data_IF_395985119237
#
_entry.id   IF_395985119237
#
_cell.length_a   1.000
_cell.length_b   1.000
_cell.length_c   1.000
_cell.angle_alpha   90.00
_cell.angle_beta   90.00
_cell.angle_gamma   90.00
#
_symmetry.space_group_name_H-M   'P 1'
#
loop_
_entity.id
_entity.type
_entity.pdbx_description
1 polymer ?
#
# COMPACT_ATOMS: atom_id res chain seq x y z
N UNK A 1 -5.08 29.19 -9.81
CA UNK A 1 -4.68 28.10 -10.70
C UNK A 1 -3.98 27.22 -9.54
N UNK A 2 -5.34 26.22 -9.43
CA UNK A 2 -5.09 24.93 -8.53
C UNK A 2 -3.39 24.24 -8.81
N UNK A 3 -2.50 24.11 -8.45
CA UNK A 3 -1.51 23.78 -8.71
C UNK A 3 -1.89 22.00 -8.58
N UNK A 4 -1.98 21.13 -9.33
CA UNK A 4 -2.15 19.50 -8.91
C UNK A 4 -0.54 19.44 -8.88
N UNK A 5 -1.45 19.09 -7.02
CA UNK A 5 0.20 18.13 -6.42
C UNK A 5 0.39 16.74 -7.08
N UNK A 6 1.54 16.94 -7.68
CA UNK A 6 1.07 15.41 -8.11
C UNK A 6 1.15 14.45 -6.78
N UNK A 7 0.08 13.80 -6.36
CA UNK A 7 -0.23 12.87 -5.35
C UNK A 7 0.04 11.82 -5.05
N UNK A 8 1.88 11.64 -5.05
CA UNK A 8 1.88 10.45 -5.03
C UNK A 8 1.33 9.86 -3.70
N UNK A 9 0.58 8.92 -3.72
CA UNK A 9 0.32 7.42 -3.01
C UNK A 9 1.42 6.69 -2.71
N UNK A 10 1.70 6.12 -1.51
CA UNK A 10 2.32 4.62 -1.37
C UNK A 10 1.45 3.50 -0.26
N UNK A 11 1.59 2.31 -0.71
CA UNK A 11 1.15 1.29 0.08
C UNK A 11 2.46 0.47 0.17
N UNK A 12 2.34 0.00 1.83
CA UNK A 12 4.05 -0.81 1.81
C UNK A 12 2.84 -2.15 2.52
N UNK A 13 3.15 -3.15 1.86
CA UNK A 13 2.46 -4.56 2.59
C UNK A 13 3.89 -5.27 2.94
N UNK A 14 3.47 -5.99 4.31
CA UNK A 14 4.95 -6.42 5.38
C UNK A 14 4.25 -7.62 6.21
N UNK A 15 5.37 -8.76 6.37
CA UNK A 15 4.96 -9.51 7.40
C UNK A 15 5.68 -10.10 8.06
N UNK A 16 5.71 -10.33 9.55
CA UNK A 16 6.47 -11.09 10.48
C UNK A 16 5.94 -12.77 10.41
N UNK A 17 7.10 -13.32 10.92
CA UNK A 17 7.32 -14.30 11.55
C UNK A 17 7.12 -14.77 12.78
N UNK A 18 7.34 -13.46 13.79
CA UNK A 18 7.69 -13.87 14.85
C UNK A 18 6.46 -13.36 15.58
N UNK A 19 5.47 -12.86 15.73
CA UNK A 19 3.96 -12.86 16.44
C UNK A 19 4.03 -10.74 16.25
N UNK A 20 4.69 -10.46 15.32
CA UNK A 20 5.05 -9.23 15.04
C UNK A 20 5.85 -8.22 15.85
N UNK A 21 7.11 -9.30 16.25
CA UNK A 21 8.02 -8.35 17.18
C UNK A 21 8.99 -8.05 16.05
N UNK A 22 9.11 -8.59 14.98
CA UNK A 22 9.82 -7.71 13.61
C UNK A 22 9.17 -8.02 12.40
N UNK A 23 9.16 -7.10 11.68
CA UNK A 23 8.08 -7.17 9.79
C UNK A 23 9.36 -6.59 9.13
N UNK A 24 8.97 -7.85 7.66
CA UNK A 24 10.25 -7.76 6.77
C UNK A 24 8.93 -7.18 5.57
N UNK A 25 9.39 -5.87 4.67
CA UNK A 25 8.91 -5.34 3.58
C UNK A 25 8.70 -6.86 2.91
N UNK A 26 7.21 -6.66 1.95
CA UNK A 26 7.27 -7.60 1.00
C UNK A 26 6.97 -6.66 -0.39
N UNK A 27 6.46 -5.99 -0.49
CA UNK A 27 6.53 -4.92 -1.41
C UNK A 27 5.91 -3.43 -0.94
N UNK A 28 6.75 -2.47 -1.45
CA UNK A 28 6.08 -0.84 -1.57
C UNK A 28 6.23 -0.91 -2.75
N UNK A 29 4.91 0.31 -3.05
CA UNK A 29 4.44 0.78 -4.29
C UNK A 29 4.13 2.12 -4.47
N UNK A 30 5.10 2.93 -5.18
CA UNK A 30 4.47 4.28 -5.12
C UNK A 30 3.53 4.63 -6.39
N UNK A 31 2.52 5.59 -6.05
CA UNK A 31 1.90 5.57 -8.19
C UNK A 31 1.12 7.03 -7.60
N UNK A 32 1.12 7.32 -8.93
CA UNK A 32 0.36 8.40 -9.10
C UNK A 32 -1.16 8.47 -9.56
N UNK A 33 -2.04 8.72 -9.18
CA UNK A 33 -3.24 8.58 -10.25
C UNK A 33 -3.23 9.52 -11.37
N UNK A 34 -3.20 9.65 -12.55
CA UNK A 34 -3.21 10.79 -12.78
C UNK A 34 -5.13 10.79 -13.96
N UNK A 35 -6.07 11.16 -13.17
CA UNK A 35 -7.05 11.27 -13.78
C UNK A 35 -7.62 12.17 -14.87
N UNK A 36 -7.98 11.99 -16.45
CA UNK A 36 -9.11 10.65 -16.16
C UNK A 36 -8.05 9.26 -16.44
N UNK A 37 -7.07 9.15 -16.87
CA UNK A 37 -6.12 8.41 -17.59
C UNK A 37 -6.42 7.28 -16.66
N UNK A 38 -5.69 7.36 -14.94
CA UNK A 38 -5.56 6.23 -14.52
C UNK A 38 -6.28 6.23 -13.14
N UNK A 39 -7.28 5.53 -12.80
CA UNK A 39 -7.69 5.42 -11.62
C UNK A 39 -7.97 4.53 -10.97
N UNK A 40 -7.29 3.46 -11.57
CA UNK A 40 -7.45 2.26 -10.86
C UNK A 40 -6.33 1.30 -11.49
N UNK A 41 -5.95 0.50 -10.11
CA UNK A 41 -4.63 -0.43 -10.67
C UNK A 41 -5.13 -1.57 -10.24
N UNK A 42 -4.56 -2.38 -10.54
CA UNK A 42 -4.41 -4.37 -9.99
C UNK A 42 -3.46 -4.51 -10.23
N UNK A 43 -3.22 -5.65 -9.20
CA UNK A 43 -1.53 -6.10 -9.16
C UNK A 43 -1.51 -7.61 -8.54
N UNK A 44 -0.71 -7.85 -9.35
CA UNK A 44 -0.50 -9.37 -8.22
C UNK A 44 1.03 -9.86 -8.00
N UNK A 45 1.33 -10.52 -7.02
CA UNK A 45 2.52 -10.39 -6.40
C UNK A 45 2.51 -11.98 -5.85
N UNK A 46 3.76 -12.69 -6.27
CA UNK A 46 4.15 -14.11 -6.27
C UNK A 46 5.09 -13.87 -4.76
N UNK A 47 4.93 -14.44 -3.24
CA UNK A 47 5.88 -14.12 -2.46
C UNK A 47 6.11 -15.56 -2.06
N UNK A 48 7.39 -15.88 -1.58
CA UNK A 48 8.01 -17.44 -0.70
C UNK A 48 7.58 -16.72 0.74
N UNK A 49 6.77 -16.72 1.64
CA UNK A 49 6.75 -16.42 2.87
C UNK A 49 6.93 -17.72 3.77
N UNK A 50 7.73 -17.80 4.42
CA UNK A 50 7.45 -19.28 5.75
C UNK A 50 7.24 -18.52 7.13
N UNK A 51 6.23 -19.18 7.64
CA UNK A 51 5.90 -18.74 9.13
C UNK A 51 5.80 -17.86 9.19
N UNK A 52 4.43 -16.78 8.19
CA UNK A 52 3.68 -15.71 8.26
C UNK A 52 2.76 -16.17 9.38
N UNK A 53 2.82 -15.20 10.48
CA UNK A 53 2.09 -15.13 11.67
C UNK A 53 1.43 -13.76 11.76
N UNK A 54 1.75 -12.62 11.04
CA UNK A 54 1.38 -11.14 10.99
C UNK A 54 1.28 -10.92 9.35
N UNK A 55 0.34 -10.40 8.55
CA UNK A 55 0.31 -9.30 7.87
C UNK A 55 -0.23 -7.96 7.66
N UNK A 56 0.74 -7.35 7.36
CA UNK A 56 0.95 -5.44 7.49
C UNK A 56 0.11 -4.67 6.09
N UNK A 57 -0.60 -4.15 6.42
CA UNK A 57 -0.84 -3.26 5.19
C UNK A 57 -0.85 -1.58 5.65
N UNK A 58 -0.23 -0.94 4.94
CA UNK A 58 0.29 0.27 5.38
C UNK A 58 0.00 1.09 4.34
N UNK A 59 -1.02 2.05 4.26
CA UNK A 59 -1.68 3.17 3.25
C UNK A 59 -1.48 4.25 3.67
N UNK A 60 -0.26 5.39 2.75
CA UNK A 60 -0.31 6.58 2.59
C UNK A 60 -0.80 7.19 1.47
N UNK A 61 -2.17 7.55 1.57
CA UNK A 61 -2.98 8.23 0.71
C UNK A 61 -1.89 9.84 -0.33
N UNK A 62 -1.10 10.33 0.67
CA UNK A 62 -0.26 11.83 0.09
C UNK A 62 0.14 11.80 0.99
N UNK A 63 1.99 11.10 0.05
CA UNK A 63 3.26 11.21 0.85
C UNK A 63 3.64 12.73 0.91
N UNK A 64 3.01 13.89 0.68
CA UNK A 64 3.27 14.98 0.50
C UNK A 64 2.81 15.51 1.81
N UNK A 65 2.09 14.54 2.32
CA UNK A 65 1.13 15.23 4.03
C UNK A 65 -0.13 15.96 3.86
N UNK A 66 -0.56 16.17 2.68
CA UNK A 66 -1.71 17.20 2.33
C UNK A 66 -2.88 15.89 2.74
N UNK A 67 -3.98 16.87 3.33
CA UNK A 67 -5.49 16.03 3.71
C UNK A 67 -5.81 15.02 2.33
N UNK A 68 -6.01 13.38 2.73
CA UNK A 68 -6.01 12.71 1.50
C UNK A 68 -6.86 11.39 2.55
N UNK A 69 -7.67 10.66 1.84
CA UNK A 69 -8.34 9.49 2.81
C UNK A 69 -7.88 8.20 2.13
N UNK A 70 -7.84 7.00 2.86
CA UNK A 70 -7.46 6.08 2.05
C UNK A 70 -8.83 5.33 2.81
N UNK A 71 -9.30 3.96 1.94
CA UNK A 71 -10.25 2.97 2.57
C UNK A 71 -9.72 1.93 2.35
N UNK A 72 -10.13 0.47 2.91
CA UNK A 72 -9.91 -0.86 2.39
C UNK A 72 -10.92 -1.10 2.36
N UNK A 73 -11.81 -1.90 1.42
CA UNK A 73 -12.62 -2.15 1.24
C UNK A 73 -12.61 -4.24 1.85
N UNK A 74 -11.51 -4.66 1.86
CA UNK A 74 -11.24 -6.23 1.70
C UNK A 74 -10.04 -6.56 1.88
N UNK A 75 -9.66 -7.62 3.31
CA UNK A 75 -8.42 -8.15 3.27
C UNK A 75 -8.38 -9.35 3.54
N UNK A 76 -8.42 -10.45 2.94
CA UNK A 76 -8.75 -12.40 3.14
C UNK A 76 -7.31 -12.91 3.05
N UNK A 77 -7.63 -13.85 3.44
CA UNK A 77 -6.26 -15.20 3.62
C UNK A 77 -7.51 -16.42 2.99
N UNK A 78 -7.01 -17.12 2.54
CA UNK A 78 -7.56 -18.50 2.17
C UNK A 78 -6.67 -19.51 2.23
#
# INVERSE_FOLDING_TARGET
MKKRSGELQEFVFRWSADGGNSFREIVRQQWNFSPPETIREVEEYQVELASVTVLELTIVPNVSGGSARASLKSMRLS
#
